data_IF_659805074422
#
_entry.id   IF_659805074422
#
_cell.length_a   1.000
_cell.length_b   1.000
_cell.length_c   1.000
_cell.angle_alpha   90.00
_cell.angle_beta   90.00
_cell.angle_gamma   90.00
#
_symmetry.space_group_name_H-M   'P 1'
#
loop_
_entity.id
_entity.type
_entity.pdbx_description
1 polymer ?
#
# COMPACT_ATOMS: atom_id res chain seq x y z
N UNK A 1 -0.43 -37.99 3.09
CA UNK A 1 0.49 -37.88 2.25
C UNK A 1 1.59 -36.71 2.61
N UNK A 2 3.10 -37.83 2.52
CA UNK A 2 3.98 -37.09 2.42
C UNK A 2 3.87 -35.83 1.52
N UNK A 3 4.52 -34.61 1.49
CA UNK A 3 3.98 -33.07 1.41
C UNK A 3 5.28 -33.37 1.03
N UNK A 4 5.80 -33.73 -0.33
CA UNK A 4 6.81 -33.48 -1.54
C UNK A 4 7.58 -32.47 -1.52
N UNK A 5 6.44 -31.11 -0.73
CA UNK A 5 7.07 -29.86 -1.41
C UNK A 5 6.69 -29.07 -0.02
N UNK A 6 7.53 -27.69 0.11
CA UNK A 6 7.27 -26.99 0.51
C UNK A 6 7.24 -26.15 0.35
N UNK A 7 6.93 -24.60 1.02
CA UNK A 7 6.41 -22.92 0.65
C UNK A 7 7.67 -22.13 0.72
N UNK A 8 8.15 -21.22 0.08
CA UNK A 8 9.10 -20.49 0.19
C UNK A 8 8.89 -19.20 -0.29
N UNK A 9 9.99 -18.18 0.20
CA UNK A 9 9.48 -16.72 -0.29
C UNK A 9 11.18 -17.17 -1.22
N UNK A 10 10.85 -16.77 -2.68
CA UNK A 10 11.43 -16.29 -3.32
C UNK A 10 11.64 -15.03 -4.68
N UNK A 11 12.86 -14.51 -4.98
CA UNK A 11 12.67 -13.37 -5.80
C UNK A 11 12.61 -14.35 -6.83
N UNK A 12 11.36 -13.36 -7.79
CA UNK A 12 11.18 -13.79 -9.12
C UNK A 12 10.92 -12.62 -9.95
N UNK A 13 11.91 -13.00 -11.25
CA UNK A 13 12.25 -11.69 -12.36
C UNK A 13 11.00 -11.71 -12.91
N UNK A 14 10.41 -10.06 -12.83
CA UNK A 14 9.07 -10.25 -13.95
C UNK A 14 9.22 -9.23 -14.84
N UNK A 15 10.05 -8.52 -15.23
CA UNK A 15 10.36 -7.82 -15.95
C UNK A 15 11.63 -7.56 -15.76
N UNK A 16 13.01 -7.08 -16.87
CA UNK A 16 13.88 -5.87 -17.02
C UNK A 16 13.82 -5.02 -16.26
N UNK A 17 12.27 -3.89 -16.79
CA UNK A 17 11.89 -2.74 -15.89
C UNK A 17 12.05 -3.10 -14.50
N UNK A 18 11.26 -3.40 -13.89
CA UNK A 18 10.86 -3.40 -12.43
C UNK A 18 12.08 -4.65 -11.55
N UNK A 19 12.45 -5.68 -11.97
CA UNK A 19 13.99 -6.57 -11.90
C UNK A 19 12.55 -8.07 -11.12
N UNK A 20 13.10 -8.01 -10.06
CA UNK A 20 12.68 -9.02 -9.06
C UNK A 20 11.62 -8.54 -8.49
N UNK A 21 10.54 -8.98 -7.96
CA UNK A 21 9.59 -8.99 -6.82
C UNK A 21 9.79 -10.53 -5.80
N UNK A 22 9.43 -10.07 -4.85
CA UNK A 22 9.36 -11.42 -3.85
C UNK A 22 7.88 -12.18 -4.22
N UNK A 23 8.04 -13.61 -4.55
CA UNK A 23 7.26 -14.73 -4.84
C UNK A 23 7.22 -15.58 -3.54
N UNK A 24 6.01 -16.31 -3.79
CA UNK A 24 6.04 -17.37 -3.01
C UNK A 24 6.26 -18.62 -3.74
N UNK A 25 7.34 -19.30 -3.36
CA UNK A 25 7.43 -20.59 -4.37
C UNK A 25 7.08 -21.76 -3.67
N UNK A 26 6.25 -22.55 -4.39
CA UNK A 26 6.46 -23.92 -3.61
C UNK A 26 7.76 -24.82 -4.68
N UNK A 27 8.09 -25.29 -3.51
CA UNK A 27 9.41 -26.28 -4.31
C UNK A 27 9.41 -27.69 -4.00
N UNK A 28 9.60 -28.47 -4.97
CA UNK A 28 8.80 -29.78 -5.42
C UNK A 28 10.50 -30.35 -4.52
N UNK A 29 10.59 -31.09 -3.32
CA UNK A 29 11.53 -31.87 -2.98
C UNK A 29 12.44 -32.89 -3.75
N UNK A 30 11.80 -33.76 -4.79
CA UNK A 30 12.43 -34.84 -5.15
C UNK A 30 12.86 -34.22 -6.35
N UNK A 31 12.23 -33.52 -7.56
CA UNK A 31 12.97 -32.88 -8.51
C UNK A 31 13.26 -31.55 -8.80
N UNK A 32 13.46 -30.62 -7.28
CA UNK A 32 13.51 -29.32 -6.79
C UNK A 32 12.80 -28.13 -8.33
N UNK A 33 11.71 -28.25 -8.69
CA UNK A 33 10.65 -27.64 -9.69
C UNK A 33 10.07 -26.64 -8.64
N UNK A 34 10.41 -25.36 -9.21
CA UNK A 34 10.05 -24.34 -8.44
C UNK A 34 8.89 -23.39 -9.19
N UNK A 35 7.84 -23.44 -8.28
CA UNK A 35 6.76 -22.46 -8.68
C UNK A 35 6.21 -21.46 -7.97
N UNK A 36 6.45 -20.81 -8.44
CA UNK A 36 6.22 -18.90 -8.12
C UNK A 36 4.14 -18.73 -8.01
N UNK A 37 4.46 -18.15 -6.85
CA UNK A 37 2.70 -17.93 -6.53
C UNK A 37 2.68 -16.30 -6.23
N UNK A 38 3.36 -15.84 -4.87
CA UNK A 38 3.23 -14.20 -4.46
C UNK A 38 3.89 -13.48 -3.30
N UNK A 39 3.81 -12.32 -2.59
CA UNK A 39 4.43 -11.74 -2.06
C UNK A 39 4.10 -12.55 -0.14
N UNK A 40 2.81 -12.59 0.17
CA UNK A 40 3.12 -12.69 1.43
C UNK A 40 1.87 -13.92 2.04
N UNK A 41 2.09 -15.05 2.64
CA UNK A 41 1.12 -16.06 2.75
C UNK A 41 0.72 -15.47 3.87
N UNK A 42 -0.55 -16.01 4.00
CA UNK A 42 -1.17 -15.65 4.98
C UNK A 42 -1.64 -17.14 5.48
N UNK A 43 -2.46 -17.67 4.64
CA UNK A 43 -2.59 -19.12 4.94
C UNK A 43 -2.33 -20.65 4.17
N UNK A 44 -2.58 -21.27 4.16
CA UNK A 44 -2.33 -22.61 3.61
C UNK A 44 -3.46 -23.29 4.09
N UNK A 45 -4.36 -24.20 2.92
CA UNK A 45 -5.74 -24.87 3.14
C UNK A 45 -4.97 -26.87 2.48
N UNK A 46 -4.57 -27.12 3.40
CA UNK A 46 -3.68 -28.81 3.17
C UNK A 46 -4.97 -29.70 2.25
N UNK A 47 -6.24 -29.51 2.72
CA UNK A 47 -7.18 -30.62 2.27
C UNK A 47 -7.47 -30.03 1.13
N UNK A 48 -7.40 -28.78 0.25
CA UNK A 48 -7.90 -28.07 -1.12
C UNK A 48 -7.23 -27.60 -2.13
N UNK A 49 -5.57 -27.82 -1.09
CA UNK A 49 -3.65 -27.41 -1.35
C UNK A 49 -4.05 -25.93 -1.86
N UNK A 50 -4.88 -25.11 -1.09
CA UNK A 50 -5.06 -23.66 -2.07
C UNK A 50 -4.05 -22.67 -0.96
N UNK A 51 -2.86 -21.91 -1.02
CA UNK A 51 -2.45 -20.73 -0.54
C UNK A 51 -3.18 -19.53 -1.13
N UNK A 52 -3.31 -19.28 0.20
CA UNK A 52 -3.85 -17.76 0.26
C UNK A 52 -2.52 -17.00 0.58
N UNK A 53 -2.84 -15.34 0.32
CA UNK A 53 -1.42 -14.75 -0.08
C UNK A 53 -2.26 -13.36 -0.08
N UNK A 54 -1.33 -11.90 0.68
CA UNK A 54 -1.47 -10.63 0.26
C UNK A 54 -0.58 -10.30 -1.08
N UNK A 55 -1.25 -9.51 -1.91
CA UNK A 55 -0.32 -9.25 -2.74
C UNK A 55 -1.17 -7.32 -3.42
N UNK A 56 -0.67 -6.84 -4.50
CA UNK A 56 -0.29 -5.46 -4.68
C UNK A 56 -1.03 -6.46 -5.92
N UNK A 57 -2.09 -5.11 -6.82
CA UNK A 57 -2.31 -5.64 -8.27
C UNK A 57 -1.28 -5.18 -9.04
N UNK A 58 -1.47 -5.44 -10.48
CA UNK A 58 -0.53 -4.60 -11.16
C UNK A 58 -0.11 -3.15 -11.39
N UNK A 59 0.48 -2.94 -11.18
CA UNK A 59 1.15 -1.55 -11.77
C UNK A 59 0.38 -0.37 -10.21
N UNK A 60 -0.13 -1.01 -9.19
CA UNK A 60 -0.93 -0.62 -8.00
C UNK A 60 -0.35 -0.78 -6.53
N UNK A 61 0.95 -0.36 -6.25
CA UNK A 61 1.39 -0.82 -6.07
C UNK A 61 0.87 0.18 -3.93
N UNK A 62 -0.20 0.96 -3.90
CA UNK A 62 -0.86 1.18 -2.92
C UNK A 62 -1.71 0.17 -2.17
N UNK A 63 -2.31 -0.43 -3.42
CA UNK A 63 -3.29 -1.58 -2.98
C UNK A 63 -3.16 -2.83 -1.85
N UNK A 64 -3.73 -4.16 -1.52
CA UNK A 64 -3.29 -4.56 -0.61
C UNK A 64 -4.62 -5.57 -0.94
N UNK A 65 -4.71 -6.70 -1.40
CA UNK A 65 -5.80 -7.86 -1.54
C UNK A 65 -5.81 -9.26 -1.24
N UNK A 66 -6.87 -9.34 -0.50
CA UNK A 66 -6.67 -10.98 -0.86
C UNK A 66 -6.65 -12.09 -1.76
N UNK A 67 -5.48 -12.88 -2.26
CA UNK A 67 -5.66 -13.81 -2.96
C UNK A 67 -5.25 -15.43 -2.65
N UNK A 68 -5.61 -15.87 -3.67
CA UNK A 68 -5.65 -17.52 -3.48
C UNK A 68 -5.15 -18.24 -4.83
N UNK A 69 -4.40 -18.74 -5.03
CA UNK A 69 -4.08 -19.89 -5.69
C UNK A 69 -4.27 -21.69 -5.39
N UNK A 70 -4.68 -22.69 -6.39
CA UNK A 70 -4.28 -23.68 -6.53
C UNK A 70 -3.19 -24.10 -6.70
N UNK A 71 -2.74 -25.06 -5.48
CA UNK A 71 -0.91 -25.68 -6.12
C UNK A 71 -0.73 -27.08 -6.27
N UNK A 72 -2.60 -27.54 -6.26
CA UNK A 72 -2.24 -29.27 -6.89
C UNK A 72 -2.25 -29.48 -8.52
N UNK A 73 -2.22 -28.33 -8.98
CA UNK A 73 -2.63 -28.72 -10.49
C UNK A 73 -1.18 -28.37 -11.02
N UNK A 74 -0.76 -29.14 -12.24
CA UNK A 74 0.58 -29.27 -12.95
C UNK A 74 0.83 -28.03 -13.97
N UNK A 75 -0.58 -27.21 -13.82
CA UNK A 75 -0.50 -25.74 -14.36
C UNK A 75 -0.55 -24.87 -13.30
N UNK A 76 0.27 -23.44 -12.75
CA UNK A 76 -0.42 -22.11 -12.45
C UNK A 76 -1.55 -21.74 -12.72
N UNK A 77 -2.69 -22.39 -12.05
CA UNK A 77 -3.91 -21.11 -12.71
C UNK A 77 -3.62 -19.61 -12.30
N UNK A 78 -4.08 -19.00 -13.13
CA UNK A 78 -4.21 -16.98 -12.46
C UNK A 78 -4.88 -17.45 -10.79
N UNK A 79 -4.13 -16.70 -10.21
CA UNK A 79 -4.67 -15.87 -9.14
C UNK A 79 -5.76 -15.31 -8.62
N UNK A 80 -6.96 -16.10 -8.18
CA UNK A 80 -8.55 -15.41 -8.12
C UNK A 80 -8.09 -14.36 -6.41
N UNK A 81 -9.14 -12.87 -7.02
CA UNK A 81 -8.85 -11.88 -5.88
C UNK A 81 -10.14 -12.16 -5.36
N UNK A 82 -9.83 -12.21 -3.96
CA UNK A 82 -11.20 -12.49 -2.66
C UNK A 82 -11.35 -11.19 -2.41
N UNK A 83 -11.13 -10.07 -2.83
CA UNK A 83 -11.47 -8.72 -1.76
C UNK A 83 -11.66 -7.43 -2.90
N UNK A 84 -11.21 -7.81 -4.18
CA UNK A 84 -10.93 -6.88 -5.99
C UNK A 84 -12.97 -6.55 -5.85
N UNK A 85 -13.59 -7.39 -5.60
CA UNK A 85 -15.02 -7.21 -5.69
C UNK A 85 -15.68 -5.84 -4.89
N UNK A 86 -14.71 -5.54 -3.57
CA UNK A 86 -15.23 -4.75 -2.75
C UNK A 86 -15.19 -3.27 -3.51
N UNK A 87 -14.36 -2.92 -4.63
CA UNK A 87 -14.34 -1.98 -5.50
C UNK A 87 -13.63 -0.55 -4.49
N UNK A 88 -13.87 0.41 -4.96
CA UNK A 88 -13.00 1.53 -4.46
C UNK A 88 -13.09 2.02 -2.87
N UNK A 89 -14.28 1.82 -2.14
CA UNK A 89 -14.38 1.86 -0.70
C UNK A 89 -13.27 0.82 -0.22
N UNK A 90 -12.87 -0.20 -0.13
CA UNK A 90 -11.76 -1.10 0.30
C UNK A 90 -10.89 -1.64 -0.58
N UNK A 91 -9.49 -1.12 -0.61
CA UNK A 91 -8.22 -1.90 -1.75
C UNK A 91 -7.42 -2.04 -0.60
N UNK A 92 -7.27 -1.61 0.94
CA UNK A 92 -6.20 -2.00 1.24
C UNK A 92 -6.63 -2.99 2.64
N UNK A 93 -6.25 -4.44 1.95
CA UNK A 93 -6.85 -5.38 2.97
C UNK A 93 -5.66 -5.90 3.83
N UNK A 94 -6.11 -6.19 5.42
CA UNK A 94 -5.73 -7.61 6.32
C UNK A 94 -6.57 -8.72 6.61
N UNK A 95 -5.80 -9.52 6.51
CA UNK A 95 -6.66 -11.10 6.65
C UNK A 95 -6.25 -11.98 7.81
N UNK A 96 -6.85 -12.41 8.14
CA UNK A 96 -7.00 -13.46 9.74
C UNK A 96 -7.89 -14.97 9.36
N UNK A 97 -6.84 -15.94 9.25
CA UNK A 97 -7.52 -17.50 9.01
C UNK A 97 -7.61 -17.95 10.15
N UNK A 98 -8.73 -18.38 10.43
CA UNK A 98 -8.92 -19.53 12.03
C UNK A 98 -7.98 -20.61 11.84
N UNK A 99 -7.62 -21.76 12.86
CA UNK A 99 -6.57 -22.68 12.87
C UNK A 99 -7.12 -23.87 11.28
N UNK A 100 -8.34 -24.43 11.02
CA UNK A 100 -9.12 -25.23 9.92
C UNK A 100 -9.07 -24.22 8.96
N UNK A 101 -8.81 -23.07 8.41
CA UNK A 101 -9.10 -22.12 7.41
C UNK A 101 -10.59 -22.47 6.75
N UNK A 102 -11.62 -22.23 7.76
CA UNK A 102 -12.50 -22.51 7.20
C UNK A 102 -13.23 -20.89 7.16
N UNK A 103 -13.02 -20.50 8.14
CA UNK A 103 -12.98 -18.88 8.25
C UNK A 103 -12.06 -18.12 8.15
N UNK A 104 -12.19 -16.96 7.52
CA UNK A 104 -11.72 -15.55 7.92
C UNK A 104 -11.75 -14.39 8.27
N UNK A 105 -10.85 -13.68 9.44
CA UNK A 105 -11.31 -12.35 9.55
C UNK A 105 -10.82 -11.32 8.11
N UNK A 106 -11.07 -10.31 7.42
CA UNK A 106 -11.29 -9.72 6.93
C UNK A 106 -11.48 -8.04 7.59
N UNK A 107 -10.36 -7.67 7.47
CA UNK A 107 -10.20 -6.40 8.06
C UNK A 107 -9.71 -5.26 6.68
N UNK A 108 -10.64 -4.80 6.45
CA UNK A 108 -10.85 -3.64 5.39
C UNK A 108 -10.08 -2.36 5.76
N UNK A 109 -8.94 -1.90 5.53
CA UNK A 109 -8.27 -0.92 6.39
C UNK A 109 -8.01 0.36 5.51
N UNK A 110 -8.90 0.47 4.21
CA UNK A 110 -9.29 1.92 3.52
C UNK A 110 -9.57 1.42 2.31
N UNK A 111 -9.64 2.43 1.53
CA UNK A 111 -9.01 4.11 1.97
C UNK A 111 -10.05 4.80 2.44
N UNK A 112 -12.05 4.10 2.27
CA UNK A 112 -12.99 4.39 3.25
C UNK A 112 -12.74 3.58 4.82
N UNK A 113 -13.95 4.20 5.46
CA UNK A 113 -13.76 3.93 6.70
C UNK A 113 -13.83 2.79 7.51
N UNK A 114 -12.70 2.23 8.16
CA UNK A 114 -12.24 1.04 7.88
C UNK A 114 -13.29 0.05 8.59
N UNK A 115 -13.29 -1.13 8.37
CA UNK A 115 -14.94 -2.23 8.49
C UNK A 115 -13.77 -3.54 8.54
N UNK A 116 -14.22 -4.07 9.56
CA UNK A 116 -13.88 -5.14 10.50
C UNK A 116 -15.06 -6.66 10.23
N UNK A 117 -14.99 -7.67 9.21
CA UNK A 117 -16.38 -8.78 9.18
C UNK A 117 -15.29 -10.52 9.12
N UNK A 118 -16.36 -11.48 9.60
CA UNK A 118 -16.03 -12.00 9.44
C UNK A 118 -16.67 -13.07 7.71
N UNK A 119 -15.42 -14.03 7.59
CA UNK A 119 -16.84 -14.60 5.75
C UNK A 119 -15.84 -16.14 6.53
N UNK A 120 -16.91 -17.01 5.36
CA UNK A 120 -16.62 -18.47 5.12
C UNK A 120 -15.12 -18.11 3.93
N UNK A 121 -14.28 -19.25 4.24
CA UNK A 121 -13.57 -19.42 3.41
C UNK A 121 -13.92 -19.98 2.47
N UNK A 122 -14.78 -20.92 2.22
CA UNK A 122 -15.36 -22.25 1.07
C UNK A 122 -16.05 -21.09 -0.16
N UNK A 123 -16.66 -20.12 0.28
CA UNK A 123 -17.41 -19.12 -1.07
C UNK A 123 -16.92 -17.45 -0.84
N UNK A 124 -16.31 -17.39 -0.16
CA UNK A 124 -15.62 -16.22 0.22
C UNK A 124 -17.16 -15.11 0.95
N UNK A 125 -18.30 -15.72 1.68
CA UNK A 125 -19.53 -15.49 2.19
C UNK A 125 -18.98 -14.53 3.28
N UNK A 126 -19.83 -13.94 3.27
CA UNK A 126 -20.35 -13.17 5.02
C UNK A 126 -21.18 -14.36 5.72
N UNK A 127 -20.63 -15.16 6.32
CA UNK A 127 -21.23 -15.47 8.12
C UNK A 127 -22.47 -14.86 8.38
N UNK A 128 -23.50 -15.35 8.19
CA UNK A 128 -25.04 -14.77 8.52
C UNK A 128 -25.81 -15.50 9.53
N UNK A 129 -26.05 -15.46 10.74
CA UNK A 129 -27.52 -14.57 11.60
C UNK A 129 -27.48 -14.02 12.26
N UNK A 130 -28.67 -13.92 13.25
CA UNK A 130 -28.68 -12.90 14.06
C UNK A 130 -29.86 -13.59 15.52
N UNK A 131 -29.85 -13.36 16.27
CA UNK A 131 -30.48 -14.32 17.39
C UNK A 131 -31.61 -15.10 17.52
N UNK A 132 -32.53 -15.16 16.47
CA UNK A 132 -33.23 -15.95 15.63
C UNK A 132 -32.66 -17.08 15.13
N UNK A 133 -31.22 -17.85 15.63
CA UNK A 133 -30.27 -18.23 15.38
C UNK A 133 -29.25 -17.35 14.72
N UNK A 134 -28.03 -17.47 15.34
CA UNK A 134 -27.22 -16.39 14.83
C UNK A 134 -25.52 -16.49 14.46
N UNK A 135 -25.38 -15.84 13.69
CA UNK A 135 -23.89 -15.36 13.16
C UNK A 135 -23.38 -14.21 12.53
N UNK A 136 -22.87 -13.35 13.39
CA UNK A 136 -22.88 -12.35 13.65
C UNK A 136 -21.18 -11.76 12.48
N UNK A 137 -21.79 -10.61 11.49
CA UNK A 137 -20.75 -11.25 9.96
C UNK A 137 -20.16 -9.85 10.06
N UNK A 138 -20.74 -8.84 10.31
CA UNK A 138 -19.88 -7.59 10.96
C UNK A 138 -19.38 -7.24 12.48
N UNK A 139 -18.11 -7.59 12.41
CA UNK A 139 -17.65 -7.30 13.91
C UNK A 139 -17.26 -5.68 14.21
N UNK A 140 -16.67 -4.95 13.11
CA UNK A 140 -16.70 -3.38 13.43
C UNK A 140 -17.26 -2.92 11.93
N UNK A 141 -18.23 -2.12 12.13
CA UNK A 141 -18.39 -1.05 10.97
C UNK A 141 -17.65 0.59 11.21
N UNK A 142 -17.61 0.76 11.99
CA UNK A 142 -17.22 2.24 12.51
C UNK A 142 -18.12 3.33 12.14
N UNK A 143 -19.69 2.71 12.18
CA UNK A 143 -20.80 3.25 11.71
C UNK A 143 -20.76 5.21 12.61
N UNK A 144 -20.52 5.11 14.16
CA UNK A 144 -20.24 5.99 14.52
C UNK A 144 -19.20 6.93 13.94
N UNK A 145 -17.99 6.33 13.44
CA UNK A 145 -17.22 7.15 12.84
C UNK A 145 -17.44 8.14 11.95
N UNK A 146 -18.11 7.01 10.84
CA UNK A 146 -18.84 7.62 9.66
C UNK A 146 -19.83 8.50 9.81
N UNK A 147 -20.26 8.76 10.80
CA UNK A 147 -21.39 9.67 11.19
C UNK A 147 -21.09 10.83 11.36
N UNK A 148 -20.01 10.65 12.16
CA UNK A 148 -18.56 12.10 13.10
C UNK A 148 -18.16 12.80 11.55
N UNK A 149 -17.49 11.71 11.05
CA UNK A 149 -16.69 12.90 9.69
C UNK A 149 -17.88 13.38 8.68
N UNK A 150 -19.14 12.94 8.57
CA UNK A 150 -20.01 13.63 7.36
C UNK A 150 -20.31 15.11 8.01
N UNK A 151 -19.89 15.57 9.26
CA UNK A 151 -19.94 16.39 9.62
C UNK A 151 -19.06 17.63 9.85
N UNK A 152 -18.01 16.62 9.18
CA UNK A 152 -16.29 17.27 9.36
C UNK A 152 -15.90 17.18 7.64
N UNK A 153 -15.33 18.64 7.45
CA UNK A 153 -14.61 18.94 5.83
C UNK A 153 -13.70 17.54 5.57
N UNK A 154 -13.63 17.02 5.30
CA UNK A 154 -12.78 16.18 5.18
C UNK A 154 -12.13 16.11 4.18
N UNK A 155 -10.39 16.31 4.03
CA UNK A 155 -9.98 16.12 2.50
C UNK A 155 -9.96 15.23 1.78
N UNK A 156 -9.45 16.14 0.24
CA UNK A 156 -9.69 15.03 -0.81
C UNK A 156 -8.08 14.76 -1.23
N UNK A 157 -7.91 13.62 -1.77
CA UNK A 157 -6.92 13.03 -1.77
C UNK A 157 -6.63 13.04 -3.48
N UNK A 158 -5.27 12.88 -3.79
CA UNK A 158 -5.09 12.67 -5.31
C UNK A 158 -3.78 12.27 -5.25
N UNK A 159 -3.84 11.34 -6.05
CA UNK A 159 -2.27 10.46 -6.65
C UNK A 159 -2.10 11.18 -7.85
N UNK A 160 -0.38 11.14 -7.87
CA UNK A 160 0.44 11.20 -9.30
C UNK A 160 1.85 10.80 -9.02
N UNK A 161 2.33 10.66 -10.09
CA UNK A 161 3.57 10.29 -10.60
C UNK A 161 4.27 11.36 -10.94
N UNK A 162 5.68 11.64 -10.37
CA UNK A 162 6.29 12.26 -10.40
C UNK A 162 7.91 11.64 -11.17
N UNK A 163 8.82 11.97 -12.62
CA UNK A 163 9.56 11.40 -13.45
C UNK A 163 10.67 11.93 -12.47
N UNK A 164 11.68 11.38 -11.74
CA UNK A 164 12.56 11.43 -11.41
C UNK A 164 14.43 11.50 -12.05
N UNK A 165 14.18 10.25 -12.75
CA UNK A 165 14.92 9.85 -13.79
C UNK A 165 14.46 9.48 -14.98
N UNK A 166 15.20 9.17 -15.75
CA UNK A 166 15.18 8.37 -16.84
C UNK A 166 14.24 7.03 -17.02
N UNK A 167 14.35 6.44 -15.87
CA UNK A 167 13.82 4.95 -15.49
C UNK A 167 13.11 5.39 -14.32
N UNK A 168 13.29 6.25 -13.48
CA UNK A 168 12.20 6.37 -12.09
C UNK A 168 11.43 7.04 -11.77
N UNK A 169 10.45 6.65 -10.96
CA UNK A 169 9.23 7.79 -10.67
C UNK A 169 9.22 7.89 -9.16
N UNK A 170 8.90 9.17 -8.55
CA UNK A 170 8.07 8.97 -7.41
C UNK A 170 6.59 8.99 -7.45
N UNK A 171 6.29 8.01 -6.33
CA UNK A 171 4.44 7.87 -6.43
C UNK A 171 4.40 9.01 -5.20
N UNK A 172 3.49 10.46 -5.29
CA UNK A 172 3.00 11.26 -5.32
C UNK A 172 1.24 10.81 -4.40
N UNK A 173 1.03 11.54 -3.10
CA UNK A 173 -0.14 11.37 -2.60
C UNK A 173 -0.41 13.05 -2.07
N UNK A 174 -0.85 13.63 -2.43
CA UNK A 174 -1.79 15.02 -1.82
C UNK A 174 -2.88 14.85 -1.08
N UNK A 175 -2.87 15.32 -0.12
CA UNK A 175 -3.83 15.31 0.84
C UNK A 175 -4.22 16.58 0.68
N UNK A 176 -5.63 17.49 0.35
CA UNK A 176 -5.87 18.77 -0.19
C UNK A 176 -7.06 19.17 0.14
N UNK A 177 -6.96 20.41 0.60
CA UNK A 177 -8.33 21.11 2.05
C UNK A 177 -9.59 20.62 1.20
N UNK A 178 -11.05 20.50 1.74
CA UNK A 178 -12.04 20.02 1.45
C UNK A 178 -12.72 20.78 0.29
N UNK A 179 -12.49 22.51 0.54
CA UNK A 179 -12.74 23.42 -0.32
C UNK A 179 -11.57 23.79 -1.38
N UNK A 180 -11.39 23.01 -1.57
CA UNK A 180 -10.15 23.16 -2.67
C UNK A 180 -10.45 23.87 -3.71
N UNK A 181 -9.61 25.01 -4.36
CA UNK A 181 -9.89 25.56 -5.62
C UNK A 181 -8.49 25.41 -6.30
N UNK A 182 -8.07 25.25 -7.30
CA UNK A 182 -6.84 25.74 -8.01
C UNK A 182 -6.28 27.18 -8.62
N UNK A 183 -7.56 28.02 -8.01
CA UNK A 183 -7.03 29.22 -8.08
C UNK A 183 -6.51 29.33 -7.28
N UNK A 184 -6.15 29.47 -5.88
CA UNK A 184 -6.08 29.77 -4.84
C UNK A 184 -4.19 28.97 -4.83
N UNK A 185 -3.75 29.64 -4.15
CA UNK A 185 -2.51 29.30 -3.53
C UNK A 185 -2.22 28.87 -2.26
N UNK A 186 -1.92 27.43 -2.08
CA UNK A 186 -1.38 27.18 -0.66
C UNK A 186 -0.33 26.46 -0.27
N UNK A 187 0.23 26.74 1.07
CA UNK A 187 1.41 26.17 1.60
C UNK A 187 1.69 24.90 1.27
N UNK A 188 2.34 24.57 1.03
CA UNK A 188 3.10 22.66 0.99
C UNK A 188 3.84 22.19 2.34
N UNK A 189 3.57 21.25 2.80
CA UNK A 189 4.21 20.45 3.70
C UNK A 189 4.01 18.95 3.21
N UNK A 190 5.39 18.52 3.16
CA UNK A 190 6.08 17.40 2.38
C UNK A 190 6.36 16.36 3.39
N UNK A 191 5.89 15.07 3.93
CA UNK A 191 5.91 14.24 4.25
C UNK A 191 6.97 13.47 3.73
N UNK A 192 8.12 12.93 4.65
CA UNK A 192 9.15 11.82 4.02
C UNK A 192 9.58 10.55 5.33
N UNK A 193 9.55 9.75 4.71
CA UNK A 193 10.26 8.66 5.64
C UNK A 193 11.07 7.90 4.81
N UNK A 194 11.51 7.68 3.52
CA UNK A 194 12.50 6.95 3.21
C UNK A 194 12.95 5.96 3.23
N UNK A 195 13.23 5.36 4.30
CA UNK A 195 13.35 4.72 4.79
C UNK A 195 13.75 3.05 3.80
N UNK A 196 14.55 2.37 4.10
CA UNK A 196 14.65 0.96 3.16
C UNK A 196 13.44 0.19 3.30
N UNK A 197 12.66 0.07 2.48
CA UNK A 197 11.64 -0.63 1.97
C UNK A 197 10.08 -0.31 2.65
N UNK A 198 9.73 0.80 3.29
CA UNK A 198 9.14 1.82 3.65
C UNK A 198 7.81 2.10 2.19
N UNK A 199 6.87 2.48 2.76
CA UNK A 199 5.70 2.95 1.84
C UNK A 199 4.79 3.89 2.48
N UNK A 200 5.02 5.04 2.01
CA UNK A 200 3.74 6.23 2.35
C UNK A 200 2.20 6.35 1.48
N UNK A 201 2.50 6.23 0.34
CA UNK A 201 1.47 5.88 -0.51
C UNK A 201 1.11 5.04 -0.50
N UNK A 202 0.04 4.93 -0.17
CA UNK A 202 -1.11 3.50 -0.14
C UNK A 202 -2.29 3.87 0.07
N UNK A 203 -3.47 3.24 0.31
CA UNK A 203 -4.84 3.50 0.60
C UNK A 203 -5.41 3.11 1.58
N UNK A 204 -4.57 2.96 2.54
CA UNK A 204 -4.80 2.73 3.95
C UNK A 204 -5.51 4.24 4.49
N UNK A 205 -6.66 4.05 5.45
CA UNK A 205 -7.60 5.38 6.05
C UNK A 205 -6.57 6.01 6.86
N UNK A 206 -6.54 7.10 6.85
CA UNK A 206 -5.41 7.84 7.35
C UNK A 206 -6.32 9.31 8.27
N UNK A 207 -7.40 9.55 8.02
CA UNK A 207 -8.10 10.72 8.69
C UNK A 207 -8.00 11.56 10.01
N UNK A 208 -7.18 10.12 10.73
CA UNK A 208 -6.65 10.63 12.20
C UNK A 208 -5.31 11.03 11.92
N UNK A 209 -4.35 11.20 10.83
CA UNK A 209 -3.03 11.43 10.72
C UNK A 209 -3.40 13.58 10.81
N UNK A 210 -1.88 13.78 11.06
CA UNK A 210 -2.04 15.57 11.45
C UNK A 210 -2.00 15.88 10.14
N UNK A 211 -1.65 15.68 8.89
CA UNK A 211 -1.85 15.86 7.46
C UNK A 211 -2.94 16.20 7.39
N UNK A 212 -4.05 15.71 7.51
CA UNK A 212 -5.46 15.41 7.47
C UNK A 212 -6.08 16.82 8.29
N UNK A 213 -5.43 17.38 9.42
CA UNK A 213 -6.07 18.40 10.45
C UNK A 213 -5.48 19.73 9.47
N UNK A 214 -3.65 19.37 8.95
CA UNK A 214 -3.22 20.75 7.95
C UNK A 214 -4.06 21.24 6.71
N UNK A 215 -4.39 20.16 6.37
CA UNK A 215 -5.41 20.30 4.93
C UNK A 215 -6.58 21.20 5.00
N UNK A 216 -7.60 20.10 6.19
CA UNK A 216 -8.65 20.33 6.40
C UNK A 216 -8.86 22.02 7.61
N UNK A 217 -7.52 22.21 8.47
CA UNK A 217 -7.95 23.29 8.87
C UNK A 217 -6.99 24.70 9.03
N UNK A 218 -6.44 24.21 8.15
CA UNK A 218 -5.35 25.21 7.55
C UNK A 218 -4.58 25.70 6.40
N UNK A 219 -5.33 25.03 5.37
CA UNK A 219 -5.48 24.56 4.15
C UNK A 219 -4.14 24.66 3.64
N UNK A 220 -3.42 23.75 4.17
CA UNK A 220 -2.12 23.62 3.61
C UNK A 220 -1.95 22.30 3.31
N UNK A 221 -1.73 22.26 1.61
CA UNK A 221 -1.89 20.89 1.25
C UNK A 221 -0.17 20.30 1.84
N UNK A 222 -1.07 18.89 2.05
CA UNK A 222 0.02 17.83 2.48
C UNK A 222 0.25 16.73 1.57
N UNK A 223 1.59 16.56 1.18
CA UNK A 223 1.96 15.76 0.26
C UNK A 223 3.00 14.44 0.79
N UNK A 224 2.72 13.18 0.89
CA UNK A 224 3.57 12.28 0.79
C UNK A 224 4.53 11.57 -0.70
N UNK A 225 5.73 11.24 -0.41
CA UNK A 225 6.15 10.83 -1.89
C UNK A 225 6.89 9.75 -1.44
N UNK A 226 7.10 8.53 -2.42
CA UNK A 226 7.65 7.37 -2.14
C UNK A 226 9.06 7.36 -3.47
N UNK A 227 9.81 7.50 -3.06
CA UNK A 227 11.15 7.51 -4.54
C UNK A 227 11.82 6.22 -4.33
N UNK A 228 13.05 6.22 -4.81
CA UNK A 228 13.42 4.63 -4.99
C UNK A 228 14.20 4.22 -3.36
N UNK A 229 14.25 3.04 -2.90
CA UNK A 229 14.27 2.61 -2.01
C UNK A 229 12.49 2.13 -1.00
N UNK A 230 11.65 2.74 -1.64
CA UNK A 230 10.47 2.44 -0.98
C UNK A 230 9.95 0.65 -1.75
N UNK A 231 9.15 0.00 -0.75
CA UNK A 231 8.77 -1.57 -1.08
C UNK A 231 7.36 -1.34 -2.24
N UNK A 232 7.00 -2.88 -3.05
CA UNK A 232 6.14 -3.36 -3.41
C UNK A 232 6.33 -2.32 -5.12
N UNK A 233 7.41 -1.79 -5.03
CA UNK A 233 7.92 -1.99 -6.97
C UNK A 233 8.96 -2.57 -7.63
N UNK A 234 9.32 -3.64 -6.93
CA UNK A 234 10.38 -4.50 -7.52
C UNK A 234 11.77 -4.33 -6.90
N UNK A 235 12.86 -5.07 -7.32
CA UNK A 235 14.27 -5.27 -6.57
C UNK A 235 14.39 -3.93 -7.30
N UNK A 236 14.52 -3.69 -8.44
CA UNK A 236 15.01 -2.47 -8.82
C UNK A 236 14.94 -1.20 -8.46
N UNK A 237 13.68 -0.69 -7.47
CA UNK A 237 13.23 0.14 -6.88
C UNK A 237 13.87 0.15 -5.76
N UNK A 238 14.03 -1.27 -5.03
CA UNK A 238 14.54 -1.15 -3.03
C UNK A 238 15.62 -1.22 -3.03
N UNK A 239 16.70 -1.67 -4.00
CA UNK A 239 18.23 -1.67 -3.88
C UNK A 239 18.78 -0.60 -4.62
N UNK A 240 18.03 0.49 -5.10
CA UNK A 240 19.09 1.62 -5.54
C UNK A 240 19.62 2.39 -4.26
N UNK A 241 19.36 2.37 -3.18
CA UNK A 241 19.59 2.84 -1.97
C UNK A 241 20.49 1.68 -1.06
N UNK A 242 20.94 0.87 -2.05
CA UNK A 242 22.16 -0.50 -0.92
C UNK A 242 23.42 0.46 -1.29
N UNK A 243 24.17 0.34 -0.75
CA UNK A 243 25.28 1.13 -0.14
C UNK A 243 25.26 2.43 -0.55
N UNK A 244 24.00 3.14 -0.68
CA UNK A 244 23.92 4.62 -1.28
C UNK A 244 22.69 5.26 -0.91
N UNK A 245 22.78 5.18 0.83
CA UNK A 245 21.50 5.46 1.96
C UNK A 245 22.03 7.40 1.67
N UNK A 246 20.71 7.93 1.63
CA UNK A 246 20.87 9.99 1.92
C UNK A 246 21.47 10.06 0.50
N UNK A 247 21.34 9.60 -0.31
CA UNK A 247 21.30 10.16 -1.82
C UNK A 247 20.23 10.07 -2.53
N UNK A 248 20.19 8.61 -3.25
CA UNK A 248 19.28 8.82 -4.35
C UNK A 248 17.37 8.63 -3.67
N UNK A 249 16.95 8.39 -2.89
CA UNK A 249 15.71 8.57 -1.76
C UNK A 249 15.75 10.17 -1.69
N UNK A 250 16.71 10.86 -1.09
CA UNK A 250 17.18 12.28 -0.83
C UNK A 250 16.48 12.59 -1.98
N UNK A 251 17.46 12.89 -3.46
CA UNK A 251 17.38 13.34 -4.35
C UNK A 251 15.81 13.18 -5.27
N UNK A 252 15.62 11.98 -5.01
CA UNK A 252 14.18 11.54 -5.51
C UNK A 252 12.82 12.81 -4.61
N UNK A 253 13.19 13.20 -3.11
CA UNK A 253 12.54 14.02 -2.35
C UNK A 253 12.35 15.07 -3.36
N UNK A 254 13.89 15.58 -3.25
CA UNK A 254 14.07 17.04 -3.82
C UNK A 254 13.79 17.45 -5.28
N UNK A 255 14.00 16.26 -6.03
CA UNK A 255 13.48 16.49 -7.48
C UNK A 255 11.74 16.72 -7.50
N UNK A 256 11.36 15.52 -6.42
CA UNK A 256 9.79 15.94 -6.67
C UNK A 256 9.09 17.38 -5.80
N UNK A 257 9.73 17.19 -4.98
CA UNK A 257 9.51 18.71 -4.21
C UNK A 257 9.18 20.03 -5.60
N UNK A 258 10.18 19.95 -6.01
CA UNK A 258 10.76 20.59 -6.69
C UNK A 258 9.37 20.85 -7.80
N UNK A 259 9.39 19.72 -8.52
CA UNK A 259 8.46 19.51 -9.62
C UNK A 259 6.87 19.98 -8.85
N UNK A 260 6.60 19.37 -8.16
CA UNK A 260 5.33 20.01 -7.32
C UNK A 260 5.16 21.80 -7.33
N UNK A 261 6.34 22.06 -6.65
CA UNK A 261 6.39 23.54 -6.58
C UNK A 261 6.08 24.36 -7.61
N UNK A 262 6.73 23.60 -9.06
CA UNK A 262 7.09 24.50 -10.69
C UNK A 262 5.80 23.88 -11.56
N UNK A 263 5.18 23.40 -11.05
CA UNK A 263 4.00 22.51 -12.30
C UNK A 263 2.71 22.22 -11.01
N UNK A 264 2.41 22.69 -10.32
CA UNK A 264 1.06 22.51 -9.91
C UNK A 264 1.12 24.01 -9.38
N UNK A 265 0.13 24.50 -10.46
CA UNK A 265 -0.24 26.71 -9.69
C UNK A 265 -0.45 25.89 -8.55
N UNK A 266 -1.16 25.86 -8.06
CA UNK A 266 -1.97 25.47 -6.28
C UNK A 266 -1.09 25.57 -5.73
N UNK A 267 0.12 25.57 -5.59
CA UNK A 267 1.30 25.17 -4.26
C UNK A 267 1.91 26.76 -4.76
N UNK A 268 1.88 27.43 -2.98
CA UNK A 268 2.49 28.59 -2.90
C UNK A 268 4.41 28.36 -2.47
N UNK A 269 5.11 28.55 -3.32
CA UNK A 269 6.61 28.61 -3.89
C UNK A 269 7.02 29.15 -2.42
N UNK A 270 6.68 30.16 -1.76
CA UNK A 270 7.43 30.31 -1.33
C UNK A 270 7.79 30.22 0.44
N UNK A 271 6.25 29.58 0.64
CA UNK A 271 5.91 28.28 1.81
C UNK A 271 5.59 27.00 1.96
N UNK A 272 7.00 26.26 1.30
CA UNK A 272 7.03 24.59 1.33
C UNK A 272 7.99 24.28 2.75
N UNK A 273 7.24 23.54 3.72
CA UNK A 273 7.86 22.60 4.73
C UNK A 273 8.22 21.26 4.47
N UNK A 274 9.17 20.52 5.00
CA UNK A 274 9.59 19.06 4.79
C UNK A 274 9.62 18.89 6.45
N UNK A 275 9.31 17.57 6.80
CA UNK A 275 9.08 17.09 7.96
C UNK A 275 9.10 15.32 7.93
N UNK A 276 9.76 14.86 8.84
CA UNK A 276 9.49 13.39 8.98
C UNK A 276 10.39 13.05 10.11
N UNK A 277 10.03 11.58 10.45
CA UNK A 277 10.06 11.36 11.77
C UNK A 277 11.15 10.11 11.29
N UNK A 278 12.30 9.26 12.74
CA UNK A 278 13.14 8.69 12.58
C UNK A 278 14.24 8.23 11.31
N UNK A 279 14.34 7.44 10.51
CA UNK A 279 15.04 7.62 9.27
C UNK A 279 14.18 8.63 8.26
N UNK A 280 13.49 9.51 8.16
CA UNK A 280 12.26 10.48 7.88
C UNK A 280 12.79 11.78 8.25
N UNK A 281 13.23 12.02 9.49
CA UNK A 281 14.04 12.77 10.12
C UNK A 281 15.54 13.28 9.48
N UNK A 282 16.45 11.60 9.39
CA UNK A 282 17.89 11.76 8.01
C UNK A 282 17.34 12.55 6.96
N UNK A 283 16.59 11.73 6.31
CA UNK A 283 16.03 12.31 4.77
C UNK A 283 15.82 13.67 4.95
N UNK A 284 14.95 14.34 5.84
CA UNK A 284 14.20 15.67 5.94
C UNK A 284 15.79 16.65 6.07
N UNK A 285 16.51 15.63 6.93
CA UNK A 285 17.69 17.22 6.56
C UNK A 285 18.58 16.93 6.24
N UNK A 286 18.96 15.69 5.37
CA UNK A 286 19.78 15.74 4.23
C UNK A 286 18.87 16.46 3.08
N UNK A 287 17.87 16.32 2.64
CA UNK A 287 16.97 17.40 2.03
C UNK A 287 17.09 18.36 1.91
N UNK A 288 17.15 19.02 3.13
CA UNK A 288 17.34 20.50 3.47
C UNK A 288 19.25 21.21 3.30
N UNK A 289 19.77 19.83 3.77
CA UNK A 289 21.68 20.37 3.34
C UNK A 289 21.65 19.92 1.89
N UNK A 290 20.75 19.80 1.04
CA UNK A 290 21.64 18.99 -0.05
C UNK A 290 20.22 19.93 -1.21
N UNK A 291 19.34 20.43 -1.04
CA UNK A 291 18.57 21.41 -1.59
C UNK A 291 19.04 22.70 -2.00
N UNK A 292 20.52 22.91 -2.31
CA UNK A 292 21.71 23.65 -2.98
C UNK A 292 20.73 24.00 -4.32
N UNK A 293 20.38 25.05 -4.39
CA UNK A 293 19.98 25.91 -5.61
C UNK A 293 21.26 25.73 -6.47
N UNK A 294 20.67 25.28 -8.02
CA UNK A 294 21.46 25.81 -9.58
C UNK A 294 22.41 27.02 -9.07
#
# INVERSE_FOLDING_TARGET
PAHNSYIIKLPQLISTAAGYYQHVALINIENQAVKYLTKEIVAFNPQEDIVYFLSTLPEKPEFRHLMSVSVNEESVLDPICWTCYLGQSCLYNNVFFNTKRDYYVLQCEGPDTPKVEIRRTKNNSLIRRTKNNSLVTELENNSNLEAKLREKSVPITRKLRVKTSATFHSNVELVLPHNFDEKNKYPLMVEVYGGPGSQLVIDKYRVNHWGTHLASNLSIIYARIDGRGSDNRGSKYLHEIYKNMGNVEVMDVIITARYLRDNLDFIDKRNIGIWGWSYGGYVTLMSLALDHTD
#
